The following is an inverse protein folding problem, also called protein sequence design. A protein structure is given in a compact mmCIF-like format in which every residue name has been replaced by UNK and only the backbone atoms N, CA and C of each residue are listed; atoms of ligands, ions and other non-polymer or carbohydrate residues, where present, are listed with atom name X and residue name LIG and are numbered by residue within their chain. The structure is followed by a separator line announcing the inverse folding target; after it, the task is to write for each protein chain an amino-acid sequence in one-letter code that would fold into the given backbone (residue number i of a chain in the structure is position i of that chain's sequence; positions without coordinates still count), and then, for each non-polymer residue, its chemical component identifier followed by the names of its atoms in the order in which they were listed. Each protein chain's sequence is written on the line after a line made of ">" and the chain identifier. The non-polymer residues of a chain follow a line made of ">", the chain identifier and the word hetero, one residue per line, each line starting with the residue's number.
data_IF_479928655001
#
_entry.id   IF_479928655001
#
_cell.length_a   1.000
_cell.length_b   1.000
_cell.length_c   1.000
_cell.angle_alpha   90.00
_cell.angle_beta   90.00
_cell.angle_gamma   90.00
#
_symmetry.space_group_name_H-M   'P 1'
#
loop_
_entity.id
_entity.type
_entity.pdbx_description
1 polymer ?
#
# COMPACT_ATOMS: atom_id res chain seq x y z
N UNK A 1 13.20 -18.65 40.95
CA UNK A 1 12.61 -18.61 39.75
C UNK A 1 13.22 -19.52 38.13
N UNK A 2 12.37 -20.19 37.50
CA UNK A 2 13.09 -21.02 36.81
C UNK A 2 13.16 -20.29 34.97
N UNK A 3 14.61 -19.78 34.60
CA UNK A 3 14.89 -19.51 33.98
C UNK A 3 14.04 -19.73 32.37
N UNK A 4 13.42 -21.47 32.49
CA UNK A 4 12.82 -22.22 31.46
C UNK A 4 11.31 -21.78 31.40
N UNK A 5 10.64 -21.38 32.79
CA UNK A 5 9.29 -20.61 32.86
C UNK A 5 9.45 -19.62 31.92
N UNK A 6 10.12 -18.81 32.77
CA UNK A 6 10.55 -17.32 32.23
C UNK A 6 10.25 -16.85 30.53
N UNK A 7 11.51 -17.61 29.96
CA UNK A 7 11.38 -17.67 28.68
C UNK A 7 10.66 -18.56 28.23
N UNK A 8 9.74 -19.44 28.36
CA UNK A 8 8.44 -19.89 27.67
C UNK A 8 7.35 -18.67 27.58
N UNK A 9 7.24 -17.87 28.91
CA UNK A 9 6.08 -16.87 29.30
C UNK A 9 6.63 -15.76 28.36
N UNK A 10 7.74 -15.08 28.07
CA UNK A 10 7.77 -14.11 27.31
C UNK A 10 8.00 -14.59 25.99
N UNK A 11 7.90 -15.72 25.48
CA UNK A 11 7.78 -15.87 24.08
C UNK A 11 6.40 -16.16 23.65
N UNK A 12 5.61 -16.80 24.50
CA UNK A 12 4.38 -16.43 24.39
C UNK A 12 3.48 -15.30 24.18
N UNK A 13 4.20 -14.24 25.03
CA UNK A 13 3.71 -12.75 25.17
C UNK A 13 4.09 -12.47 23.60
N UNK A 14 5.13 -12.75 23.42
CA UNK A 14 5.90 -12.39 21.72
C UNK A 14 5.07 -12.71 20.98
N UNK A 15 4.45 -14.05 20.43
CA UNK A 15 3.55 -14.34 19.56
C UNK A 15 2.33 -13.56 19.76
N UNK A 16 1.67 -13.89 21.03
CA UNK A 16 0.52 -13.00 21.16
C UNK A 16 0.19 -11.44 20.61
N UNK A 17 1.60 -11.14 20.59
CA UNK A 17 1.45 -9.41 20.48
C UNK A 17 1.90 -9.09 18.55
N UNK A 18 2.35 -9.88 18.28
CA UNK A 18 2.94 -10.45 16.93
C UNK A 18 1.65 -10.46 16.39
N UNK A 19 0.47 -11.34 16.71
CA UNK A 19 -0.73 -11.85 15.60
C UNK A 19 -1.85 -10.40 15.82
N UNK A 20 -1.48 -9.26 16.25
CA UNK A 20 -1.97 -7.96 16.25
C UNK A 20 -1.77 -6.74 15.36
N UNK A 21 -0.29 -7.37 14.65
CA UNK A 21 0.56 -6.57 13.66
C UNK A 21 0.21 -6.71 12.02
N UNK A 22 -1.02 -5.92 11.67
CA UNK A 22 -1.35 -5.96 10.27
C UNK A 22 -1.20 -4.79 10.11
N UNK A 23 -0.78 -4.74 8.45
CA UNK A 23 -1.01 -3.49 7.93
C UNK A 23 -2.49 -2.74 7.37
N UNK A 24 -3.00 -1.79 8.51
CA UNK A 24 -4.12 -1.21 8.54
C UNK A 24 -4.72 -0.24 7.14
N UNK A 25 -3.03 -0.24 6.49
CA UNK A 25 -3.45 0.73 5.22
C UNK A 25 -2.64 0.13 4.13
N UNK A 26 -2.35 0.84 2.68
CA UNK A 26 -1.82 0.75 1.93
C UNK A 26 -0.35 1.93 1.97
N UNK A 27 -0.06 2.82 3.03
CA UNK A 27 0.64 3.47 3.59
C UNK A 27 1.87 2.92 3.91
N UNK A 28 3.10 2.99 3.25
CA UNK A 28 4.70 2.09 3.86
C UNK A 28 5.60 3.37 4.01
N UNK A 29 6.05 3.28 5.21
CA UNK A 29 7.16 3.95 5.48
C UNK A 29 8.49 3.69 5.01
N UNK A 30 9.58 4.31 4.80
CA UNK A 30 10.88 3.94 4.38
C UNK A 30 11.89 5.56 4.88
N UNK A 31 12.62 4.82 5.89
CA UNK A 31 13.48 5.99 7.13
C UNK A 31 14.87 5.51 6.71
N UNK A 32 15.73 6.75 6.70
CA UNK A 32 16.95 6.46 6.03
C UNK A 32 17.95 8.09 6.84
N UNK A 33 18.99 7.31 7.25
CA UNK A 33 19.58 8.93 8.38
C UNK A 33 19.28 10.52 7.86
N UNK A 34 18.95 10.36 6.28
CA UNK A 34 18.98 11.84 5.68
C UNK A 34 17.37 11.83 5.78
N UNK A 35 16.12 10.81 6.10
CA UNK A 35 14.90 11.52 5.94
C UNK A 35 14.26 10.53 5.73
N UNK A 36 12.62 10.61 5.71
CA UNK A 36 11.91 9.76 5.78
C UNK A 36 11.20 9.98 4.06
N UNK A 37 10.59 8.39 3.34
CA UNK A 37 10.12 8.85 2.45
C UNK A 37 8.41 8.01 2.64
N UNK A 38 7.17 8.12 2.38
CA UNK A 38 6.08 7.73 2.61
C UNK A 38 5.34 7.49 1.02
N UNK A 39 5.27 6.31 0.89
CA UNK A 39 4.81 5.63 -0.39
C UNK A 39 3.71 5.12 0.19
N UNK A 40 2.44 5.66 -0.37
CA UNK A 40 1.12 5.63 -0.47
C UNK A 40 0.54 5.06 -1.57
N UNK A 41 0.08 4.08 -1.36
CA UNK A 41 -0.66 3.60 -2.91
C UNK A 41 -2.20 3.69 -2.77
N UNK A 42 -2.51 4.43 -3.71
CA UNK A 42 -3.95 4.43 -3.72
C UNK A 42 -4.21 4.08 -5.61
N UNK A 43 -5.55 3.65 -5.46
CA UNK A 43 -6.26 3.92 -7.13
C UNK A 43 -6.72 5.09 -7.44
N UNK A 44 -6.01 5.77 -8.79
CA UNK A 44 -6.61 6.82 -9.37
C UNK A 44 -8.87 7.07 -9.33
N UNK A 45 -9.14 6.10 -9.35
CA UNK A 45 -10.61 6.08 -9.95
C UNK A 45 -11.39 5.14 -8.39
N UNK A 46 -11.00 5.75 -7.12
CA UNK A 46 -11.59 5.51 -5.87
C UNK A 46 -13.32 5.99 -6.09
N UNK A 47 -14.40 5.37 -5.59
CA UNK A 47 -15.28 5.92 -5.24
C UNK A 47 -15.44 6.61 -4.75
N UNK A 48 -16.69 7.99 -4.83
CA UNK A 48 -17.07 9.19 -3.60
C UNK A 48 -17.54 8.20 -2.50
N UNK A 49 -17.81 7.20 -1.94
CA UNK A 49 -18.05 6.43 -0.71
C UNK A 49 -16.87 5.57 -0.33
N UNK A 50 -15.25 5.29 -0.81
CA UNK A 50 -14.41 5.35 -0.36
C UNK A 50 -13.67 6.00 0.34
N UNK A 51 -14.29 6.93 0.68
CA UNK A 51 -13.65 8.22 1.56
C UNK A 51 -14.23 8.26 3.18
N UNK A 52 -13.36 8.71 3.73
CA UNK A 52 -12.32 9.61 3.62
C UNK A 52 -11.23 8.14 3.79
N UNK A 53 -10.13 8.65 3.13
CA UNK A 53 -9.11 7.14 2.96
C UNK A 53 -8.37 7.21 4.69
N UNK A 54 -8.04 5.95 4.86
CA UNK A 54 -7.27 5.17 6.48
C UNK A 54 -6.20 6.33 6.70
N UNK A 55 -6.49 6.99 8.03
CA UNK A 55 -6.10 7.80 8.67
C UNK A 55 -4.29 8.00 8.59
N UNK A 56 -3.97 6.99 7.96
CA UNK A 56 -2.73 7.12 7.75
C UNK A 56 -1.96 7.81 6.56
N UNK A 57 -3.01 8.07 5.61
CA UNK A 57 -2.86 8.89 4.83
C UNK A 57 -2.46 10.34 5.03
N UNK A 58 -3.60 10.95 5.76
CA UNK A 58 -3.62 12.17 6.29
C UNK A 58 -2.05 12.21 7.36
N UNK A 59 -1.53 11.13 7.90
CA UNK A 59 -0.83 11.59 8.72
C UNK A 59 0.40 11.28 7.84
N UNK A 60 0.42 10.88 6.74
CA UNK A 60 1.81 11.21 5.94
C UNK A 60 2.16 12.22 5.50
N UNK A 61 0.60 12.77 4.85
CA UNK A 61 0.53 14.06 4.17
C UNK A 61 1.49 15.37 4.94
N UNK A 62 0.49 15.39 6.37
CA UNK A 62 1.00 16.04 7.36
C UNK A 62 2.51 15.87 8.07
N UNK A 63 3.29 14.88 7.68
CA UNK A 63 4.49 14.69 7.62
C UNK A 63 5.39 15.05 6.84
N UNK A 64 5.30 15.49 5.97
CA UNK A 64 5.63 15.25 4.36
C UNK A 64 5.52 16.46 4.05
N UNK A 65 7.02 17.36 4.01
CA UNK A 65 7.82 18.42 3.37
C UNK A 65 6.65 18.59 2.03
N UNK A 66 6.87 17.46 0.80
CA UNK A 66 6.31 17.73 0.15
C UNK A 66 5.63 16.44 -0.59
N UNK A 67 4.64 16.61 -1.57
CA UNK A 67 3.89 15.63 -1.92
C UNK A 67 4.07 15.54 -3.82
N UNK A 68 4.35 14.39 -3.46
CA UNK A 68 4.40 13.56 -5.30
C UNK A 68 3.60 12.57 -5.78
N UNK A 69 3.22 12.71 -7.02
CA UNK A 69 2.13 11.88 -7.88
C UNK A 69 3.10 11.10 -8.88
N UNK A 70 2.60 10.16 -9.01
CA UNK A 70 2.96 8.70 -9.98
C UNK A 70 2.26 9.73 -11.11
N UNK A 71 1.61 10.19 -11.36
CA UNK A 71 0.73 11.02 -12.54
C UNK A 71 -0.27 11.99 -11.53
N UNK A 72 -0.34 13.38 -12.76
CA UNK A 72 -0.91 14.57 -11.91
C UNK A 72 -2.12 14.23 -11.97
N UNK A 73 -2.88 14.87 -10.67
CA UNK A 73 -4.54 14.15 -10.65
C UNK A 73 -5.60 14.12 -11.76
N UNK A 74 -5.19 15.31 -12.49
CA UNK A 74 -6.03 16.01 -13.89
C UNK A 74 -6.01 15.51 -14.78
N UNK A 75 -4.32 14.26 -14.81
CA UNK A 75 -3.89 13.82 -16.17
C UNK A 75 -5.35 12.49 -16.84
N UNK A 76 -5.63 11.75 -15.95
CA UNK A 76 -6.73 10.89 -15.91
C UNK A 76 -8.16 11.72 -16.25
N UNK A 77 -8.53 12.74 -16.48
CA UNK A 77 -9.70 13.13 -16.30
C UNK A 77 -9.29 13.56 -18.52
N UNK A 78 -8.54 13.99 -19.13
CA UNK A 78 -8.24 13.72 -20.22
C UNK A 78 -8.32 12.95 -20.61
N UNK A 79 -9.33 12.97 -22.13
CA UNK A 79 -9.93 11.74 -22.38
C UNK A 79 -9.28 10.64 -23.13
N UNK A 80 -7.79 11.42 -23.82
CA UNK A 80 -7.12 10.72 -24.83
C UNK A 80 -6.01 9.64 -23.55
N UNK A 81 -6.08 10.31 -22.50
CA UNK A 81 -5.04 9.20 -21.71
C UNK A 81 -6.27 8.20 -20.60
N UNK A 82 -7.33 8.68 -20.63
CA UNK A 82 -7.94 7.90 -20.49
C UNK A 82 -8.33 6.57 -21.61
N UNK A 83 -8.24 6.60 -22.80
CA UNK A 83 -8.13 5.97 -23.56
C UNK A 83 -7.13 4.91 -23.53
N UNK A 84 -6.21 5.58 -23.55
CA UNK A 84 -5.03 4.81 -23.48
C UNK A 84 -4.42 4.33 -22.67
N UNK A 85 -4.62 4.74 -21.42
CA UNK A 85 -4.71 3.87 -19.96
C UNK A 85 -5.71 2.05 -19.71
N UNK A 86 -7.21 2.56 -20.44
CA UNK A 86 -8.12 1.13 -20.68
C UNK A 86 -7.30 0.41 -21.98
N UNK A 87 -6.59 1.25 -22.61
CA UNK A 87 -6.35 0.07 -24.12
C UNK A 87 -5.37 -0.20 -23.42
N UNK A 88 -3.93 -0.20 -22.12
CA UNK A 88 -3.25 -0.33 -21.70
C UNK A 88 -3.26 -1.56 -20.91
N UNK A 89 -4.23 -1.36 -20.01
CA UNK A 89 -5.14 -2.17 -19.21
C UNK A 89 -5.43 -3.33 -19.58
N UNK A 90 -5.71 -3.63 -20.84
CA UNK A 90 -6.36 -4.99 -21.36
C UNK A 90 -5.42 -5.91 -21.83
N UNK A 91 -5.46 -6.77 -22.17
CA UNK A 91 -4.35 -7.94 -22.99
C UNK A 91 -5.13 -7.83 -24.13
N UNK A 92 -4.64 -7.68 -25.76
CA UNK A 92 -4.71 -7.85 -26.81
C UNK A 92 -4.10 -9.03 -27.46
N UNK A 93 -3.64 -9.94 -27.18
CA UNK A 93 -2.90 -11.00 -27.97
C UNK A 93 -3.72 -12.01 -27.74
N UNK A 94 -4.90 -12.16 -27.01
CA UNK A 94 -5.67 -13.08 -26.68
C UNK A 94 -5.21 -14.48 -25.07
N UNK A 95 -4.43 -13.49 -24.67
CA UNK A 95 -4.03 -14.16 -23.11
C UNK A 95 -4.82 -13.26 -22.24
N UNK A 96 -4.70 -13.74 -20.94
CA UNK A 96 -5.07 -13.25 -19.36
C UNK A 96 -4.11 -12.87 -18.47
N UNK A 97 -4.37 -12.44 -17.83
CA UNK A 97 -3.42 -11.94 -16.56
C UNK A 97 -2.62 -13.60 -15.94
N UNK A 98 -3.94 -14.57 -15.58
CA UNK A 98 -3.41 -15.30 -15.17
C UNK A 98 -2.41 -16.61 -16.48
N UNK A 99 -2.58 -16.41 -17.67
CA UNK A 99 -1.30 -16.90 -18.45
C UNK A 99 -0.10 -16.03 -18.15
N UNK A 100 0.77 -14.69 -17.63
CA UNK A 100 1.58 -14.33 -16.91
C UNK A 100 1.79 -14.23 -15.97
N UNK A 101 1.29 -15.09 -14.88
CA UNK A 101 1.44 -14.49 -13.55
C UNK A 101 1.58 -16.25 -12.42
N UNK A 102 2.70 -16.39 -12.04
CA UNK A 102 2.79 -17.86 -11.66
C UNK A 102 1.50 -18.14 -10.21
N UNK A 103 1.41 -19.27 -10.38
CA UNK A 103 0.30 -19.57 -9.36
C UNK A 103 0.48 -19.35 -7.69
N UNK A 104 1.82 -18.48 -7.37
CA UNK A 104 2.19 -18.85 -6.15
C UNK A 104 2.24 -17.05 -5.46
N UNK A 105 1.53 -16.37 -6.49
CA UNK A 105 1.26 -14.81 -5.75
C UNK A 105 0.23 -15.54 -4.80
#
# INVERSE_FOLDING_TARGET
>A
MNYRALRFVLSLIFIFTAAGAWAQSSVWVVSASKGKVYLAGSVHMLRPSDHPLPEEFARAYDSSEKVVFEVLPNEMEKKENAENFLRASVYNDGTSLRDHISPAA
#
